data_IF_373192290177
#
_entry.id   IF_373192290177
#
_cell.length_a   1.000
_cell.length_b   1.000
_cell.length_c   1.000
_cell.angle_alpha   90.00
_cell.angle_beta   90.00
_cell.angle_gamma   90.00
#
_symmetry.space_group_name_H-M   'P 1'
#
loop_
_entity.id
_entity.type
_entity.pdbx_description
1 polymer ?
#
# COMPACT_ATOMS: atom_id res chain seq x y z
N UNK A 1 -11.96 -15.32 2.30
CA UNK A 1 -13.01 -14.78 1.64
C UNK A 1 -12.45 -13.61 1.00
N UNK A 2 -12.87 -13.57 -0.46
CA UNK A 2 -12.52 -12.33 -1.23
C UNK A 2 -13.71 -11.47 -1.30
N UNK A 3 -14.19 -10.79 -0.27
CA UNK A 3 -14.84 -9.27 -0.29
C UNK A 3 -15.18 -8.86 -1.86
N UNK A 4 -14.37 -8.70 -2.58
CA UNK A 4 -14.40 -7.69 -3.91
C UNK A 4 -14.38 -9.00 -5.14
N UNK A 5 -14.74 -9.32 -6.20
CA UNK A 5 -14.31 -9.67 -7.08
C UNK A 5 -13.45 -8.96 -8.54
N UNK A 6 -13.39 -7.86 -8.12
CA UNK A 6 -12.64 -7.19 -9.35
C UNK A 6 -11.63 -5.85 -8.53
N UNK A 7 -11.09 -5.33 -9.91
CA UNK A 7 -10.52 -3.97 -8.44
C UNK A 7 -11.22 -2.26 -8.98
N UNK A 8 -12.63 -2.95 -9.69
CA UNK A 8 -13.27 -2.00 -9.85
C UNK A 8 -14.04 -1.74 -8.85
N UNK A 9 -14.90 -3.08 -8.11
CA UNK A 9 -15.66 -2.88 -7.22
C UNK A 9 -14.47 -2.07 -5.64
N UNK A 10 -13.21 -2.92 -5.83
CA UNK A 10 -12.69 -1.50 -4.68
C UNK A 10 -12.44 -0.31 -4.90
N UNK A 11 -12.22 0.06 -6.08
CA UNK A 11 -12.38 1.65 -6.39
C UNK A 11 -13.37 1.89 -6.54
N UNK A 12 -14.96 1.56 -6.61
CA UNK A 12 -16.35 2.20 -6.10
C UNK A 12 -16.46 2.01 -4.75
N UNK A 13 -15.93 1.07 -4.19
CA UNK A 13 -16.00 0.58 -2.37
C UNK A 13 -14.97 2.05 -2.03
N UNK A 14 -13.69 2.66 -2.05
CA UNK A 14 -13.03 3.29 -0.98
C UNK A 14 -12.98 4.48 -1.95
N UNK A 15 -13.01 4.76 -2.89
CA UNK A 15 -12.74 5.92 -3.72
C UNK A 15 -11.64 5.46 -4.51
N UNK A 16 -11.85 5.91 -5.97
CA UNK A 16 -10.40 5.66 -6.87
C UNK A 16 -9.34 6.21 -6.23
N UNK A 17 -9.03 7.70 -5.61
CA UNK A 17 -7.80 8.50 -5.49
C UNK A 17 -7.72 7.49 -3.74
N UNK A 18 -8.26 7.18 -3.08
CA UNK A 18 -7.51 6.55 -1.98
C UNK A 18 -7.46 4.95 -1.60
N UNK A 19 -7.59 4.13 -3.21
CA UNK A 19 -6.53 3.42 -3.19
C UNK A 19 -4.87 3.56 -4.27
N UNK A 20 -3.48 2.91 -3.19
CA UNK A 20 -2.64 2.80 -4.17
C UNK A 20 -1.58 1.95 -4.45
N UNK A 21 -1.64 1.47 -5.47
CA UNK A 21 -1.28 0.27 -6.05
C UNK A 21 0.46 0.13 -5.67
N UNK A 22 1.00 -1.25 -5.05
CA UNK A 22 2.43 -1.07 -4.52
C UNK A 22 3.08 -2.93 -4.93
N UNK A 23 3.98 -2.44 -6.18
CA UNK A 23 4.48 -3.67 -6.76
C UNK A 23 6.28 -4.35 -5.80
N UNK A 24 6.49 -3.61 -5.26
CA UNK A 24 8.04 -3.61 -4.57
C UNK A 24 7.54 -4.35 -3.04
N UNK A 25 8.06 -5.39 -3.46
CA UNK A 25 7.78 -6.59 -2.10
C UNK A 25 8.32 -6.06 -0.89
N UNK A 26 9.33 -5.21 -0.71
CA UNK A 26 10.18 -4.40 0.64
C UNK A 26 8.73 -3.84 1.35
N UNK A 27 8.35 -2.92 0.42
CA UNK A 27 7.33 -2.06 0.74
C UNK A 27 6.19 -2.91 1.36
N UNK A 28 5.39 -4.09 0.71
CA UNK A 28 4.38 -4.95 1.14
C UNK A 28 4.75 -5.52 1.98
N UNK A 29 6.17 -6.03 2.65
CA UNK A 29 5.92 -6.67 3.80
C UNK A 29 6.08 -5.60 4.72
N UNK A 30 6.89 -4.14 4.35
CA UNK A 30 6.78 -3.07 5.60
C UNK A 30 5.34 -3.40 5.93
N UNK A 31 4.46 -2.99 4.89
CA UNK A 31 2.66 -2.52 5.12
C UNK A 31 2.02 -3.90 5.96
N UNK A 32 2.19 -5.07 5.43
CA UNK A 32 1.60 -5.90 5.99
C UNK A 32 1.86 -6.46 7.33
N UNK A 33 3.62 -6.08 7.89
CA UNK A 33 3.87 -6.62 9.19
C UNK A 33 3.11 -5.34 9.95
N UNK A 34 3.08 -4.46 9.75
CA UNK A 34 2.30 -3.55 10.66
C UNK A 34 0.88 -3.71 10.83
N UNK A 35 0.37 -4.49 10.45
CA UNK A 35 -1.42 -4.67 10.01
C UNK A 35 -1.60 -4.14 9.10
N UNK A 36 -1.61 -3.24 8.00
CA UNK A 36 -2.13 -2.70 7.33
C UNK A 36 -1.94 -3.87 6.04
N UNK A 37 -3.17 -4.06 5.47
CA UNK A 37 -3.50 -5.13 5.03
C UNK A 37 -3.95 -4.96 3.62
N UNK A 38 -3.92 -5.35 2.29
CA UNK A 38 -4.04 -4.98 1.11
C UNK A 38 -5.53 -5.31 0.52
N UNK A 39 -5.97 -4.44 0.10
CA UNK A 39 -7.51 -4.42 0.07
C UNK A 39 -8.16 -5.28 -1.42
N UNK A 40 -6.96 -5.35 -2.68
CA UNK A 40 -6.73 -6.64 -3.89
C UNK A 40 -5.74 -6.68 -3.85
N UNK A 41 -4.82 -8.15 -4.48
CA UNK A 41 -3.79 -8.50 -5.01
C UNK A 41 -4.10 -9.08 -6.15
N UNK A 42 -2.90 -8.77 -7.16
CA UNK A 42 -3.00 -9.58 -8.40
C UNK A 42 -1.68 -9.51 -8.62
N UNK A 43 -1.61 -10.09 -9.98
CA UNK A 43 -0.28 -9.62 -11.09
C UNK A 43 -0.05 -8.07 -11.31
N UNK A 44 0.86 -7.22 -11.26
CA UNK A 44 1.02 -6.03 -11.86
C UNK A 44 0.60 -6.07 -13.22
N UNK A 45 -0.18 -5.02 -14.00
CA UNK A 45 -0.13 -4.97 -15.19
C UNK A 45 0.97 -4.35 -15.81
N UNK A 46 1.83 -3.45 -14.89
CA UNK A 46 3.31 -2.64 -15.53
C UNK A 46 4.18 -3.73 -15.06
N UNK A 47 4.17 -4.12 -14.38
CA UNK A 47 5.81 -5.65 -13.90
C UNK A 47 5.00 -6.22 -14.01
N UNK A 48 5.50 -7.18 -15.34
CA UNK A 48 5.63 -8.68 -15.48
C UNK A 48 5.58 -9.07 -14.64
N UNK A 49 4.92 -10.31 -14.22
CA UNK A 49 5.70 -11.34 -12.71
C UNK A 49 5.88 -10.82 -11.73
N UNK A 50 5.77 -9.55 -11.24
CA UNK A 50 5.69 -9.07 -10.14
C UNK A 50 4.23 -8.83 -9.45
N UNK A 51 3.96 -9.06 -8.31
CA UNK A 51 2.67 -9.05 -7.35
C UNK A 51 2.44 -7.69 -7.20
N UNK A 52 1.23 -6.94 -7.44
CA UNK A 52 0.37 -5.75 -7.25
C UNK A 52 -0.32 -5.59 -5.78
N UNK A 53 0.24 -5.39 -5.13
CA UNK A 53 -0.85 -4.89 -3.70
C UNK A 53 -1.46 -3.36 -3.54
N UNK A 54 -2.87 -3.43 -3.68
CA UNK A 54 -3.15 -2.01 -3.56
C UNK A 54 -3.54 -2.07 -1.69
N UNK A 55 -3.39 -1.02 -1.81
CA UNK A 55 -3.57 -0.85 -0.33
C UNK A 55 -4.60 0.67 -0.41
N UNK A 56 -4.91 1.06 0.74
CA UNK A 56 -5.58 2.35 1.42
C UNK A 56 -4.67 3.36 1.50
N UNK A 57 -5.12 4.32 0.68
CA UNK A 57 -3.60 5.60 0.68
C UNK A 57 -3.54 6.34 2.57
N UNK A 58 -5.12 6.09 2.93
CA UNK A 58 -5.01 7.10 4.76
C UNK A 58 -3.85 5.92 5.19
N UNK A 59 -4.40 4.82 5.32
CA UNK A 59 -3.59 3.96 6.15
C UNK A 59 -1.86 3.92 5.87
N UNK A 60 -1.77 4.17 4.78
CA UNK A 60 0.16 3.69 4.41
C UNK A 60 0.39 4.87 4.48
N UNK A 61 -0.42 6.08 4.15
CA UNK A 61 0.53 7.40 4.56
C UNK A 61 0.82 7.77 6.10
N UNK A 62 -0.33 7.61 7.00
CA UNK A 62 -0.31 7.35 8.15
C UNK A 62 1.21 7.09 9.01
N UNK A 63 1.70 5.19 8.52
CA UNK A 63 2.66 4.58 9.00
C UNK A 63 3.71 5.29 8.09
N UNK A 64 3.65 5.65 6.80
CA UNK A 64 4.87 6.07 6.73
C UNK A 64 5.48 7.71 6.87
N UNK A 65 4.35 8.24 7.41
CA UNK A 65 5.01 9.33 7.96
C UNK A 65 5.37 9.39 9.84
N UNK A 66 4.78 8.23 10.18
CA UNK A 66 5.45 7.78 11.34
C UNK A 66 6.37 6.84 11.53
N UNK A 67 6.98 6.61 10.43
CA UNK A 67 8.30 5.76 10.19
C UNK A 67 9.32 6.84 9.92
N UNK A 68 8.93 7.98 8.89
CA UNK A 68 9.75 8.96 8.56
C UNK A 68 10.35 9.57 9.80
N UNK A 69 9.48 10.13 10.82
CA UNK A 69 9.60 10.76 12.15
C UNK A 69 10.35 9.67 12.86
N UNK A 70 10.79 8.73 13.04
CA UNK A 70 11.61 7.60 13.54
C UNK A 70 12.97 7.20 12.81
N UNK A 71 13.32 7.62 11.54
CA UNK A 71 14.05 7.40 10.58
C UNK A 71 15.14 7.95 10.98
N UNK A 72 16.64 7.12 11.46
CA UNK A 72 17.74 7.68 11.98
C UNK A 72 18.42 8.66 10.90
N UNK A 73 18.41 9.88 10.95
CA UNK A 73 19.12 10.80 9.80
C UNK A 73 18.29 11.73 9.60
N UNK A 74 17.03 11.61 10.10
CA UNK A 74 16.72 13.43 10.55
C UNK A 74 17.06 14.43 11.32
N UNK A 75 17.85 14.14 11.91
CA UNK A 75 18.45 15.40 12.68
C UNK A 75 19.90 15.67 12.03
N UNK A 76 19.63 16.76 11.01
CA UNK A 76 20.73 17.58 10.53
C UNK A 76 19.93 18.01 9.82
N UNK A 77 20.01 19.79 10.02
CA UNK A 77 19.67 20.19 8.71
C UNK A 77 18.35 21.34 9.13
N UNK A 78 18.67 21.91 10.28
CA UNK A 78 18.14 23.46 10.60
C UNK A 78 18.39 23.89 11.68
#
# INVERSE_FOLDING_TARGET
MNIFKTLEEVYECYGENTIVPITSLKQIIFYTSHKIQPKWICESANNEGHICCYFHKGETKKLYLEWQKRRPGTESGL
#
